data_IF_954552740957
#
_entry.id   IF_954552740957
#
_cell.length_a   1.000
_cell.length_b   1.000
_cell.length_c   1.000
_cell.angle_alpha   90.00
_cell.angle_beta   90.00
_cell.angle_gamma   90.00
#
_symmetry.space_group_name_H-M   'P 1'
#
loop_
_entity.id
_entity.type
_entity.pdbx_description
1 polymer ?
#
# COMPACT_ATOMS: atom_id res chain seq x y z
N UNK A 1 1.12 0.76 -19.67
CA UNK A 1 1.26 1.57 -19.43
C UNK A 1 -0.48 2.07 -18.55
N UNK A 2 -1.64 0.94 -19.17
CA UNK A 2 -2.74 1.49 -18.30
C UNK A 2 -2.83 1.21 -16.99
N UNK A 3 -1.93 0.15 -16.07
CA UNK A 3 -1.68 -0.11 -14.67
C UNK A 3 -1.52 1.36 -14.25
N UNK A 4 -0.94 2.05 -14.66
CA UNK A 4 0.15 3.47 -14.10
C UNK A 4 -1.09 4.35 -14.01
N UNK A 5 -1.91 4.69 -15.11
CA UNK A 5 -2.77 5.56 -15.81
C UNK A 5 -3.98 5.19 -14.20
N UNK A 6 -4.23 3.80 -14.08
CA UNK A 6 -5.54 3.37 -13.21
C UNK A 6 -4.91 3.74 -11.85
N UNK A 7 -3.69 3.26 -11.23
CA UNK A 7 -3.40 4.15 -10.18
C UNK A 7 -3.61 5.29 -9.84
N UNK A 8 -2.95 6.24 -10.87
CA UNK A 8 -3.22 7.56 -11.08
C UNK A 8 -4.40 8.18 -11.16
N UNK A 9 -5.26 7.42 -11.40
CA UNK A 9 -6.68 7.83 -11.71
C UNK A 9 -7.24 7.46 -9.81
N UNK A 10 -7.28 6.51 -9.30
CA UNK A 10 -7.21 6.22 -7.79
C UNK A 10 -6.71 7.12 -7.01
N UNK A 11 -5.90 7.67 -7.21
CA UNK A 11 -5.03 8.41 -6.40
C UNK A 11 -5.95 9.84 -6.71
N UNK A 12 -5.99 10.08 -7.68
CA UNK A 12 -6.92 11.58 -8.21
C UNK A 12 -8.11 11.25 -7.59
N UNK A 13 -8.94 10.41 -7.19
CA UNK A 13 -10.00 9.98 -6.27
C UNK A 13 -9.55 10.74 -5.13
N UNK A 14 -8.48 9.91 -4.76
CA UNK A 14 -8.13 9.87 -2.90
C UNK A 14 -7.89 11.24 -2.69
N UNK A 15 -7.37 11.66 -3.61
CA UNK A 15 -7.07 13.35 -3.18
C UNK A 15 -8.30 14.57 -3.34
N UNK A 16 -9.36 14.00 -3.61
CA UNK A 16 -10.74 14.78 -4.17
C UNK A 16 -11.19 14.35 -3.39
N UNK A 17 -11.15 13.82 -2.39
CA UNK A 17 -12.33 12.84 -0.87
C UNK A 17 -11.44 13.51 0.02
N UNK A 18 -9.78 13.95 0.17
CA UNK A 18 -9.13 14.58 1.27
C UNK A 18 -9.28 15.78 1.10
N UNK A 19 -10.01 16.66 -0.23
CA UNK A 19 -10.47 18.03 -0.29
C UNK A 19 -11.70 18.46 0.24
N UNK A 20 -12.24 17.30 1.09
CA UNK A 20 -13.78 17.26 1.21
C UNK A 20 -13.86 17.21 3.06
N UNK A 21 -14.68 17.82 3.63
CA UNK A 21 -14.97 17.32 5.41
C UNK A 21 -15.96 15.99 4.86
N UNK A 22 -15.85 15.23 3.99
CA UNK A 22 -16.17 13.78 4.07
C UNK A 22 -15.93 12.66 4.73
N UNK A 23 -16.71 12.14 5.85
CA UNK A 23 -16.57 11.36 6.97
C UNK A 23 -16.66 9.70 5.93
N UNK A 24 -15.21 9.33 6.00
CA UNK A 24 -14.96 8.34 5.34
C UNK A 24 -15.60 7.05 5.77
N UNK A 25 -16.63 6.88 7.00
CA UNK A 25 -17.14 5.89 7.43
C UNK A 25 -18.59 5.61 6.82
N UNK A 26 -18.93 6.56 6.25
CA UNK A 26 -20.32 6.20 5.23
C UNK A 26 -19.31 5.60 3.91
N UNK A 27 -18.15 5.91 3.76
CA UNK A 27 -17.73 5.11 1.95
C UNK A 27 -17.93 3.67 2.00
N UNK A 28 -18.22 3.13 0.82
CA UNK A 28 -18.24 1.97 0.63
C UNK A 28 -17.22 1.21 0.96
N UNK A 29 -16.99 -0.24 1.47
CA UNK A 29 -16.35 -0.82 1.83
C UNK A 29 -15.11 -1.34 0.09
N UNK A 30 -16.02 -1.33 -0.66
CA UNK A 30 -15.47 -1.10 -1.90
C UNK A 30 -14.01 -0.26 -2.50
N UNK A 31 -14.48 0.90 -2.15
CA UNK A 31 -13.48 2.11 -2.52
C UNK A 31 -11.93 2.16 -1.63
N UNK A 32 -12.34 1.63 -0.50
CA UNK A 32 -10.95 1.07 0.38
C UNK A 32 -10.15 -0.06 -0.39
N UNK A 33 -10.84 -0.84 -0.84
CA UNK A 33 -10.40 -1.96 -1.92
C UNK A 33 -9.31 -1.73 -2.72
N UNK A 34 -10.25 -0.77 -3.62
CA UNK A 34 -9.57 0.24 -4.62
C UNK A 34 -7.91 0.89 -4.29
N UNK A 35 -8.19 1.42 -2.91
CA UNK A 35 -7.11 2.42 -2.36
C UNK A 35 -5.83 1.29 -1.96
N UNK A 36 -6.31 0.13 -1.46
CA UNK A 36 -5.73 -1.04 -1.07
C UNK A 36 -4.68 -1.83 -2.35
N UNK A 37 -5.49 -1.71 -3.25
CA UNK A 37 -5.04 -2.17 -4.50
C UNK A 37 -3.80 -1.12 -5.21
N UNK A 38 -4.36 0.04 -5.41
CA UNK A 38 -3.71 0.98 -5.43
C UNK A 38 -2.50 1.38 -5.13
N UNK A 39 -2.31 0.92 -3.73
CA UNK A 39 -1.66 0.85 -2.74
C UNK A 39 -0.36 -0.17 -3.12
N UNK A 40 -0.86 -1.69 -3.37
CA UNK A 40 -0.11 -2.43 -3.63
C UNK A 40 0.33 -2.79 -5.39
N UNK A 41 -0.06 -1.73 -6.24
CA UNK A 41 0.39 -1.40 -7.71
C UNK A 41 1.76 -0.33 -7.48
N UNK A 42 1.53 0.83 -6.17
CA UNK A 42 2.83 1.39 -5.94
C UNK A 42 3.90 1.13 -5.54
N UNK A 43 3.87 -0.17 -5.10
CA UNK A 43 4.75 -0.93 -4.00
C UNK A 43 5.80 -1.55 -5.43
N UNK A 44 5.02 -2.31 -6.52
CA UNK A 44 5.74 -2.93 -7.81
C UNK A 44 6.27 -1.48 -8.12
N UNK A 45 5.51 -0.63 -8.49
CA UNK A 45 6.23 -0.07 -9.51
C UNK A 45 7.54 0.62 -8.81
N UNK A 46 7.45 1.32 -7.25
CA UNK A 46 8.61 1.58 -6.14
C UNK A 46 9.93 0.76 -6.59
N UNK A 47 9.59 -0.67 -6.61
CA UNK A 47 10.44 -1.36 -6.86
C UNK A 47 11.01 -1.52 -7.67
N UNK A 48 10.35 -1.38 -9.00
CA UNK A 48 10.96 -1.14 -10.74
C UNK A 48 12.11 0.22 -10.77
N UNK A 49 11.33 0.99 -9.75
CA UNK A 49 11.98 2.45 -10.18
C UNK A 49 13.44 2.55 -9.65
N UNK A 50 13.47 1.59 -8.37
CA UNK A 50 14.61 1.76 -7.24
C UNK A 50 15.34 0.95 -8.13
N UNK A 51 15.31 -0.57 -8.99
CA UNK A 51 15.72 -1.04 -9.74
C UNK A 51 16.14 -0.27 -10.84
N UNK A 52 15.61 0.61 -11.46
CA UNK A 52 16.30 1.53 -12.57
C UNK A 52 17.06 2.46 -11.84
N UNK A 53 17.08 2.69 -10.70
CA UNK A 53 17.85 3.68 -10.14
C UNK A 53 17.51 5.67 -10.31
N UNK A 54 15.91 5.37 -10.66
CA UNK A 54 15.38 6.67 -10.80
C UNK A 54 15.08 7.33 -9.48
N UNK A 55 15.40 7.93 -9.13
CA UNK A 55 15.31 8.48 -7.86
C UNK A 55 14.46 9.52 -6.93
N UNK A 56 14.53 10.41 -8.34
CA UNK A 56 13.21 11.12 -8.59
C UNK A 56 11.73 10.27 -8.43
N UNK A 57 12.07 9.23 -8.94
CA UNK A 57 10.17 8.83 -9.30
C UNK A 57 10.16 8.00 -8.48
N UNK A 58 11.42 7.22 -7.26
CA UNK A 58 11.17 6.32 -6.47
C UNK A 58 10.29 7.49 -5.40
N UNK A 59 11.11 8.61 -5.11
CA UNK A 59 10.43 9.73 -4.04
C UNK A 59 9.30 9.97 -4.50
N UNK A 60 8.52 10.28 -5.54
CA UNK A 60 7.46 10.77 -5.80
C UNK A 60 6.50 9.46 -5.36
N UNK A 61 6.80 8.12 -5.80
CA UNK A 61 6.07 7.46 -5.73
C UNK A 61 6.14 7.12 -3.92
N UNK A 62 7.09 6.93 -3.04
CA UNK A 62 6.62 7.04 -2.04
C UNK A 62 6.15 8.13 -1.15
N UNK A 63 5.96 9.19 -1.54
CA UNK A 63 4.70 9.90 -1.23
C UNK A 63 3.34 9.92 -1.94
N UNK A 64 3.09 9.56 -2.93
CA UNK A 64 1.82 9.02 -3.53
C UNK A 64 1.31 7.45 -1.91
N UNK A 65 2.37 6.50 -1.92
CA UNK A 65 2.04 5.67 -1.22
C UNK A 65 1.76 6.02 0.36
N UNK A 66 2.60 7.07 0.73
CA UNK A 66 2.30 7.43 2.06
C UNK A 66 0.62 8.05 1.89
N UNK A 67 0.06 8.68 0.97
CA UNK A 67 -1.31 9.16 0.96
C UNK A 67 -2.29 7.93 1.31
N UNK A 68 -1.97 6.90 0.79
CA UNK A 68 -2.82 5.81 0.80
C UNK A 68 -2.46 4.93 1.85
N UNK A 69 -1.80 5.10 2.21
CA UNK A 69 -1.31 4.64 3.78
C UNK A 69 -2.19 5.47 4.74
N UNK A 70 -1.95 6.74 4.79
CA UNK A 70 -2.89 7.63 5.65
C UNK A 70 -4.52 7.27 5.48
N UNK A 71 -4.91 7.25 4.03
CA UNK A 71 -6.48 7.23 4.45
C UNK A 71 -6.87 5.79 4.79
N UNK A 72 -5.98 4.86 4.31
CA UNK A 72 -6.41 3.56 4.84
C UNK A 72 -5.91 3.71 6.87
N UNK A 73 -4.88 4.41 6.97
CA UNK A 73 -5.62 4.32 8.45
C UNK A 73 -6.19 4.82 9.56
N UNK A 74 -6.90 6.33 8.43
CA UNK A 74 -7.61 7.52 9.06
C UNK A 74 -9.13 6.13 8.98
N UNK A 75 -9.56 5.21 7.78
CA UNK A 75 -10.22 4.05 8.13
C UNK A 75 -10.52 2.83 8.92
N UNK A 76 -8.96 2.84 9.40
CA UNK A 76 -8.77 1.77 9.92
C UNK A 76 -8.62 1.71 11.51
N UNK A 77 -8.41 3.12 12.08
CA UNK A 77 -8.60 3.46 13.41
C UNK A 77 -10.45 3.57 13.85
N UNK A 78 -11.02 3.06 12.83
CA UNK A 78 -12.62 3.50 12.93
C UNK A 78 -13.24 1.55 12.49
N UNK A 79 -12.59 1.00 11.73
CA UNK A 79 -13.19 -0.09 10.92
C UNK A 79 -11.69 -1.05 10.66
N UNK A 80 -12.28 -3.04 11.16
CA UNK A 80 -11.70 -3.60 11.28
C UNK A 80 -10.97 -4.10 9.34
N UNK A 81 -11.66 -3.31 8.62
CA UNK A 81 -11.24 -4.08 7.18
C UNK A 81 -10.39 -2.79 6.70
N UNK A 82 -10.24 -1.27 7.06
CA UNK A 82 -8.72 -0.71 7.28
C UNK A 82 -7.89 -1.56 7.79
N UNK A 83 -8.07 -1.50 8.98
CA UNK A 83 -6.63 -2.21 9.63
C UNK A 83 -6.02 -2.99 9.12
N UNK A 84 -6.85 -3.68 8.75
CA UNK A 84 -6.42 -5.40 7.81
C UNK A 84 -5.83 -4.95 6.51
N UNK A 85 -6.16 -4.01 5.66
CA UNK A 85 -5.43 -3.22 4.44
C UNK A 85 -3.81 -2.77 5.33
N UNK A 86 -4.57 -1.87 5.60
CA UNK A 86 -2.94 -1.25 6.23
C UNK A 86 -1.67 -2.61 6.49
N UNK A 87 -1.66 -2.95 7.04
CA UNK A 87 -1.38 -4.40 8.10
C UNK A 87 -0.57 -4.74 6.94
N UNK A 88 -1.87 -5.17 5.61
CA UNK A 88 -1.10 -6.28 4.64
C UNK A 88 -0.43 -5.39 3.89
N UNK A 89 -0.41 -4.26 3.75
CA UNK A 89 0.08 -3.48 2.47
C UNK A 89 1.45 -3.25 3.37
N UNK A 90 2.03 -2.74 4.24
CA UNK A 90 3.12 -3.01 5.24
C UNK A 90 3.90 -3.78 5.05
N UNK A 91 3.25 -5.43 5.30
CA UNK A 91 3.97 -6.53 4.96
C UNK A 91 4.48 -6.48 3.59
N UNK A 92 3.75 -6.12 2.77
CA UNK A 92 3.71 -6.19 1.02
C UNK A 92 5.30 -5.09 1.22
N UNK A 93 5.39 -4.24 1.20
CA UNK A 93 6.33 -3.10 1.58
C UNK A 93 7.22 -3.60 1.91
N UNK A 94 7.53 -3.96 3.22
CA UNK A 94 8.76 -4.39 4.04
C UNK A 94 9.15 -5.82 3.18
N UNK A 95 8.41 -6.62 2.51
CA UNK A 95 8.80 -7.19 1.41
C UNK A 95 9.53 -7.52 0.24
N UNK A 96 8.53 -6.73 -0.04
CA UNK A 96 9.21 -5.96 -1.51
C UNK A 96 10.47 -4.86 -1.88
N UNK A 97 10.38 -3.92 -0.78
CA UNK A 97 11.20 -2.73 -0.90
C UNK A 97 12.31 -2.96 -0.05
N UNK A 98 11.87 -3.03 1.40
CA UNK A 98 13.28 -3.33 2.59
C UNK A 98 13.56 -4.72 2.42
N UNK A 99 13.06 -5.34 2.25
CA UNK A 99 13.48 -7.27 1.48
C UNK A 99 14.54 -6.73 0.45
N UNK A 100 14.55 -6.34 -0.45
CA UNK A 100 15.73 -5.32 -1.42
C UNK A 100 16.85 -5.37 -0.85
N UNK A 101 17.58 -6.34 -0.42
CA UNK A 101 18.97 -6.22 0.12
C UNK A 101 19.80 -7.38 0.89
N UNK A 102 18.56 -7.85 1.10
CA UNK A 102 18.56 -9.31 1.91
C UNK A 102 18.97 -10.70 1.45
N UNK A 103 20.01 -11.25 0.80
CA UNK A 103 20.42 -12.26 0.18
C UNK A 103 19.45 -13.47 0.67
N UNK A 104 18.89 -14.00 -0.62
CA UNK A 104 18.41 -14.97 -0.42
C UNK A 104 18.61 -16.47 -0.08
N UNK A 105 19.34 -16.33 0.57
CA UNK A 105 19.88 -17.33 1.62
C UNK A 105 19.30 -17.10 2.91
N UNK A 106 18.53 -16.17 3.27
CA UNK A 106 17.66 -16.33 4.84
C UNK A 106 16.44 -15.58 4.04
N UNK A 107 15.43 -16.76 3.86
CA UNK A 107 14.00 -16.87 3.52
C UNK A 107 13.44 -16.90 4.72
N UNK A 108 11.92 -16.29 4.90
CA UNK A 108 11.46 -15.83 5.70
C UNK A 108 11.06 -16.84 7.28
N UNK A 109 11.53 -16.46 8.04
CA UNK A 109 11.03 -16.92 9.65
C UNK A 109 10.30 -16.26 10.12
N UNK A 110 9.66 -18.35 10.51
CA UNK A 110 8.32 -18.22 11.17
C UNK A 110 6.51 -17.93 10.63
N UNK A 111 6.44 -18.87 10.03
CA UNK A 111 5.24 -19.41 10.26
C UNK A 111 5.12 -21.01 10.77
N UNK A 112 5.59 -20.56 12.06
CA UNK A 112 5.75 -21.66 13.21
C UNK A 112 4.53 -21.17 14.23
N UNK A 113 3.69 -21.57 13.59
CA UNK A 113 2.24 -21.88 15.31
C UNK A 113 1.52 -23.08 14.61
N UNK A 114 1.25 -23.90 15.27
CA UNK A 114 0.66 -25.03 15.79
C UNK A 114 0.31 -26.22 15.03
N UNK A 115 0.87 -26.94 15.06
CA UNK A 115 0.32 -28.45 14.84
C UNK A 115 0.52 -29.65 16.15
N UNK A 116 -0.45 -29.72 17.04
CA UNK A 116 -0.46 -30.66 18.22
C UNK A 116 0.75 -31.61 19.17
N UNK A 117 0.00 -30.60 20.34
CA UNK A 117 -0.48 -31.37 21.12
C UNK A 117 -1.73 -30.88 22.15
#
# INVERSE_FOLDING_TARGET
MQMVAATRAIMNLIYKVCGTTYDLLYMEHGCSFCWFVAGAAIIRFLKAKMDAKDEDEVARLEQEFGVVKFMLKNLGERTMIGFRQIKLLDEMYNIEVKGWGRNPTKGPLVLAKHSNC
#
